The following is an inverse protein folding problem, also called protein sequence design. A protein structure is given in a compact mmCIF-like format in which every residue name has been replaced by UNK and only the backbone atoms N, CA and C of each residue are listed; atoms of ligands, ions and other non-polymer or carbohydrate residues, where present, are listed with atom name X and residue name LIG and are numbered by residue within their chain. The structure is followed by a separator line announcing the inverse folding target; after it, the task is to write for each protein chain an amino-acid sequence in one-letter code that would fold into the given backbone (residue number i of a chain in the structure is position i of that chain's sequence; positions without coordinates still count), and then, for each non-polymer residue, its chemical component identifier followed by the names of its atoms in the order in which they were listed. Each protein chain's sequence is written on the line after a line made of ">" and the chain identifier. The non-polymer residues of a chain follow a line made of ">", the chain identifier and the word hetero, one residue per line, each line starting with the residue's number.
data_IF_364503867951
#
_entry.id   IF_364503867951
#
_cell.length_a   1.000
_cell.length_b   1.000
_cell.length_c   1.000
_cell.angle_alpha   90.00
_cell.angle_beta   90.00
_cell.angle_gamma   90.00
#
_symmetry.space_group_name_H-M   'P 1'
#
loop_
_entity.id
_entity.type
_entity.pdbx_description
1 polymer ?
#
# COMPACT_ATOMS: atom_id res chain seq x y z
N UNK A 1 51.50 -33.50 -31.03
CA UNK A 1 50.64 -32.70 -29.82
C UNK A 1 50.35 -31.51 -30.81
N UNK A 2 48.74 -31.30 -31.05
CA UNK A 2 48.40 -29.82 -31.03
C UNK A 2 46.37 -30.88 -31.34
N UNK A 3 45.59 -31.09 -30.83
CA UNK A 3 44.68 -30.99 -31.05
C UNK A 3 43.32 -30.01 -31.28
N UNK A 4 43.45 -28.98 -32.67
CA UNK A 4 42.25 -27.85 -32.74
C UNK A 4 40.99 -28.21 -33.17
N UNK A 5 40.33 -28.50 -31.85
CA UNK A 5 39.15 -28.82 -32.42
C UNK A 5 38.20 -27.38 -32.23
N UNK A 6 38.31 -26.37 -33.28
CA UNK A 6 37.27 -25.51 -33.41
C UNK A 6 36.11 -26.19 -33.13
N UNK A 7 35.05 -25.73 -31.85
CA UNK A 7 34.12 -25.89 -31.54
C UNK A 7 32.97 -24.37 -31.95
N UNK A 8 32.53 -24.87 -33.34
CA UNK A 8 31.71 -23.57 -34.04
C UNK A 8 30.86 -23.58 -32.69
N UNK A 9 30.63 -22.65 -32.30
CA UNK A 9 29.54 -22.24 -31.56
C UNK A 9 28.23 -22.28 -32.09
N UNK A 10 27.32 -23.20 -31.88
CA UNK A 10 25.80 -22.97 -32.46
C UNK A 10 25.22 -21.72 -32.98
N UNK A 11 25.28 -20.73 -33.87
CA UNK A 11 24.55 -19.57 -34.06
C UNK A 11 22.87 -20.13 -33.78
N UNK A 12 22.86 -19.03 -32.85
CA UNK A 12 21.46 -18.58 -32.40
C UNK A 12 20.82 -18.47 -33.64
N UNK A 13 19.97 -19.33 -34.03
CA UNK A 13 19.38 -19.36 -35.12
C UNK A 13 17.91 -18.37 -34.28
N UNK A 14 18.49 -17.41 -34.01
CA UNK A 14 16.96 -16.11 -33.25
C UNK A 14 15.79 -15.86 -34.90
N UNK A 15 14.85 -16.88 -34.81
CA UNK A 15 13.77 -16.34 -35.72
C UNK A 15 13.08 -14.88 -35.45
N UNK A 16 13.27 -14.37 -36.38
CA UNK A 16 12.28 -13.00 -36.42
C UNK A 16 11.23 -13.11 -35.45
N UNK A 17 10.22 -14.21 -34.82
CA UNK A 17 9.02 -14.67 -34.18
C UNK A 17 10.35 -14.38 -32.49
N UNK A 18 11.13 -14.93 -32.47
CA UNK A 18 11.75 -14.97 -31.58
C UNK A 18 12.12 -13.29 -30.58
N UNK A 19 12.87 -12.53 -31.64
CA UNK A 19 13.23 -11.29 -31.44
C UNK A 19 12.54 -10.32 -30.94
N UNK A 20 11.08 -10.58 -32.02
CA UNK A 20 9.80 -9.93 -31.55
C UNK A 20 9.23 -10.26 -29.73
N UNK A 21 8.97 -11.75 -29.61
CA UNK A 21 9.04 -12.22 -28.31
C UNK A 21 9.68 -11.13 -27.26
N UNK A 22 11.10 -11.43 -27.24
CA UNK A 22 11.74 -11.17 -26.64
C UNK A 22 11.91 -9.29 -26.17
N UNK A 23 11.72 -8.87 -27.26
CA UNK A 23 11.68 -7.28 -27.52
C UNK A 23 10.22 -6.50 -26.61
N UNK A 24 9.02 -7.46 -26.93
CA UNK A 24 7.89 -7.19 -26.14
C UNK A 24 8.33 -7.65 -25.04
N UNK A 25 8.70 -9.02 -24.58
CA UNK A 25 9.53 -9.10 -22.90
C UNK A 25 9.87 -8.12 -22.21
N UNK A 26 11.12 -7.47 -23.16
CA UNK A 26 12.12 -6.42 -22.70
C UNK A 26 11.43 -5.11 -22.22
N UNK A 27 10.05 -5.05 -22.72
CA UNK A 27 9.34 -3.74 -22.44
C UNK A 27 8.21 -4.39 -21.38
N UNK A 28 8.10 -5.42 -21.25
CA UNK A 28 6.83 -5.90 -19.54
C UNK A 28 7.75 -5.16 -18.79
N UNK A 29 9.75 -5.22 -18.50
CA UNK A 29 10.00 -4.81 -17.46
C UNK A 29 9.97 -3.23 -17.40
N UNK A 30 9.83 -2.55 -18.35
CA UNK A 30 9.91 -1.16 -18.08
C UNK A 30 7.87 -0.78 -17.83
N UNK A 31 6.76 -1.07 -18.44
CA UNK A 31 6.16 -0.59 -18.14
C UNK A 31 5.11 -1.33 -16.89
N UNK A 32 5.80 -2.49 -16.43
CA UNK A 32 5.41 -2.83 -14.92
C UNK A 32 5.23 -1.89 -14.14
N UNK A 33 5.52 -0.88 -13.94
CA UNK A 33 5.62 0.33 -12.81
C UNK A 33 6.69 0.25 -12.00
N UNK A 34 6.60 0.87 -11.03
CA UNK A 34 7.54 0.46 -9.32
C UNK A 34 7.40 -0.41 -8.41
N UNK A 35 7.89 -1.35 -7.77
CA UNK A 35 7.68 -2.22 -6.89
C UNK A 35 6.92 -1.56 -5.75
N UNK A 36 7.55 -0.47 -5.53
CA UNK A 36 7.34 -0.09 -4.34
C UNK A 36 7.98 1.87 -4.71
N UNK A 37 7.22 2.92 -3.66
CA UNK A 37 7.35 4.07 -4.44
C UNK A 37 7.03 5.05 -3.11
N UNK A 38 7.68 5.75 -3.00
CA UNK A 38 7.34 6.51 -1.73
C UNK A 38 7.26 8.28 -1.78
N UNK A 39 6.64 8.98 -1.11
CA UNK A 39 6.68 10.58 -1.31
C UNK A 39 5.80 11.33 0.00
N UNK A 40 5.61 12.58 -0.56
CA UNK A 40 5.13 13.24 0.67
C UNK A 40 3.70 13.33 0.09
N UNK A 41 2.72 12.78 0.79
CA UNK A 41 1.24 12.44 0.11
C UNK A 41 0.35 14.23 1.04
N UNK A 42 0.78 15.02 -0.24
CA UNK A 42 0.33 16.55 -0.25
C UNK A 42 -1.07 16.41 -0.67
N UNK A 43 -1.65 15.57 -1.74
CA UNK A 43 -2.98 15.16 -1.85
C UNK A 43 -4.52 15.50 -0.70
N UNK A 44 -3.57 14.87 0.22
CA UNK A 44 -4.81 14.50 1.86
C UNK A 44 -4.54 15.94 2.65
N UNK A 45 -6.08 16.78 2.69
CA UNK A 45 -5.73 17.61 3.91
C UNK A 45 -5.40 16.89 5.25
N UNK A 46 -4.90 17.97 6.09
CA UNK A 46 -4.16 17.31 7.37
C UNK A 46 -5.35 16.48 8.68
N UNK A 47 -6.20 17.17 8.45
CA UNK A 47 -7.43 16.65 9.01
C UNK A 47 -8.65 15.45 8.25
N UNK A 48 -8.90 14.03 8.83
CA UNK A 48 -9.61 13.03 7.68
C UNK A 48 -10.76 13.75 8.16
N UNK A 49 -11.36 14.42 9.32
CA UNK A 49 -12.70 14.26 10.21
C UNK A 49 -13.20 12.64 10.49
N UNK A 50 -12.41 12.04 11.44
CA UNK A 50 -11.78 10.53 12.07
C UNK A 50 -13.12 10.83 12.81
N UNK A 51 -14.29 9.96 12.72
CA UNK A 51 -15.68 10.10 13.61
C UNK A 51 -15.36 8.31 13.69
N UNK A 52 -15.75 8.38 15.31
CA UNK A 52 -16.69 6.69 15.43
C UNK A 52 -17.89 6.48 16.48
N UNK A 53 -18.56 5.34 15.84
CA UNK A 53 -19.44 5.09 16.02
C UNK A 53 -19.57 4.87 17.93
N UNK A 54 -20.39 5.43 18.70
CA UNK A 54 -20.59 5.54 20.05
C UNK A 54 -19.36 6.23 20.23
N UNK A 55 -18.41 6.81 19.86
CA UNK A 55 -17.50 7.89 20.28
C UNK A 55 -17.92 9.64 20.10
N UNK A 56 -18.04 9.60 19.11
CA UNK A 56 -18.09 10.56 18.07
C UNK A 56 -16.91 10.88 17.11
N UNK A 57 -16.75 12.63 17.12
CA UNK A 57 -15.42 13.44 15.74
C UNK A 57 -14.57 13.46 17.27
N UNK A 58 -13.20 12.28 16.61
CA UNK A 58 -11.76 12.28 16.98
C UNK A 58 -11.07 13.32 16.56
N UNK A 59 -10.87 13.98 17.54
CA UNK A 59 -9.69 15.22 17.04
C UNK A 59 -8.01 14.68 17.08
N UNK A 60 -7.41 15.26 15.88
CA UNK A 60 -6.10 15.43 15.25
C UNK A 60 -5.50 16.41 15.75
N UNK A 61 -4.33 16.50 16.68
CA UNK A 61 -3.58 15.75 16.91
C UNK A 61 -4.53 14.44 18.10
N UNK A 62 -4.35 13.47 18.27
CA UNK A 62 -4.90 12.76 19.42
C UNK A 62 -4.71 13.46 20.50
N UNK A 63 -5.84 13.77 21.33
CA UNK A 63 -5.31 13.60 23.27
C UNK A 63 -6.04 13.43 24.21
N UNK A 64 -5.23 12.80 24.92
CA UNK A 64 -5.78 12.00 26.15
C UNK A 64 -7.17 11.45 26.09
N UNK A 65 -7.77 12.20 26.53
CA UNK A 65 -9.28 12.27 26.64
C UNK A 65 -10.44 11.80 25.28
N UNK A 66 -9.89 12.07 24.25
CA UNK A 66 -10.17 11.34 22.97
C UNK A 66 -9.25 9.50 22.72
N UNK A 67 -8.23 9.64 23.44
CA UNK A 67 -7.25 8.18 23.49
C UNK A 67 -7.98 7.41 24.38
N UNK A 68 -8.64 7.49 25.47
CA UNK A 68 -8.72 7.08 26.74
C UNK A 68 -10.03 6.44 26.10
N UNK A 69 -11.14 7.48 25.39
CA UNK A 69 -12.83 7.20 25.01
C UNK A 69 -12.58 5.91 23.51
N UNK A 70 -11.31 6.53 23.16
CA UNK A 70 -10.77 5.35 21.59
C UNK A 70 -10.72 3.95 22.29
N UNK A 71 -9.42 4.41 22.93
CA UNK A 71 -8.97 2.87 23.68
C UNK A 71 -10.26 1.75 24.40
N UNK A 72 -11.14 2.47 25.27
CA UNK A 72 -12.06 1.46 25.42
C UNK A 72 -12.98 1.21 24.18
N UNK A 73 -13.28 1.58 23.41
CA UNK A 73 -13.81 0.53 22.36
C UNK A 73 -13.42 0.02 21.62
N UNK A 74 -12.42 -0.04 21.52
CA UNK A 74 -10.85 -0.68 20.77
C UNK A 74 -10.52 -2.83 21.22
N UNK A 75 -10.97 -3.53 20.62
CA UNK A 75 -10.32 -4.69 20.83
C UNK A 75 -8.92 -4.75 21.13
N UNK A 76 -8.58 -5.43 22.22
CA UNK A 76 -7.33 -5.43 22.69
C UNK A 76 -6.95 -6.60 21.23
N UNK A 77 -5.44 -6.64 20.72
CA UNK A 77 -4.53 -7.82 20.04
C UNK A 77 -4.49 -8.58 20.90
N UNK A 78 -4.61 -10.04 20.69
CA UNK A 78 -4.24 -11.39 21.48
C UNK A 78 -2.50 -11.30 21.71
N UNK A 79 -1.87 -10.97 21.02
CA UNK A 79 -0.52 -11.41 20.68
C UNK A 79 0.17 -9.87 21.22
N UNK A 80 -0.40 -8.64 21.12
CA UNK A 80 0.14 -7.19 21.16
C UNK A 80 -0.08 -6.44 22.53
N UNK A 81 -0.40 -6.39 23.45
CA UNK A 81 -1.22 -5.55 24.37
C UNK A 81 -1.45 -4.31 24.56
N UNK A 82 -0.78 -3.70 23.47
CA UNK A 82 -0.15 -2.09 23.59
C UNK A 82 -0.68 -1.86 22.32
N UNK A 83 -1.19 -2.95 21.48
CA UNK A 83 -2.06 -3.00 20.12
C UNK A 83 -3.76 -2.93 20.29
N UNK A 84 -3.91 -1.93 19.66
CA UNK A 84 -5.84 -2.05 19.93
C UNK A 84 -6.21 -1.65 18.57
N UNK A 85 -7.31 -2.18 17.87
CA UNK A 85 -8.13 -1.98 16.80
C UNK A 85 -9.92 -2.27 16.76
N UNK A 86 -10.42 -0.84 15.95
CA UNK A 86 -11.65 -0.91 15.75
C UNK A 86 -11.61 -1.53 13.65
N UNK A 87 -12.83 -2.05 13.78
CA UNK A 87 -13.48 -2.80 12.29
C UNK A 87 -13.62 -1.23 11.50
N UNK A 88 -13.48 -1.30 10.29
CA UNK A 88 -14.05 -0.39 9.57
C UNK A 88 -15.65 -0.08 9.38
N UNK A 89 -16.22 -0.72 9.41
CA UNK A 89 -17.49 -0.34 9.99
C UNK A 89 -17.90 0.48 11.51
N UNK A 90 -17.23 0.44 12.22
CA UNK A 90 -17.48 1.69 12.87
C UNK A 90 -16.54 2.91 12.68
N UNK A 91 -15.65 3.06 11.82
CA UNK A 91 -15.00 4.22 11.07
C UNK A 91 -15.17 4.74 10.43
N UNK A 92 -15.50 6.42 10.81
CA UNK A 92 -15.96 6.99 9.02
C UNK A 92 -14.71 8.36 9.11
N UNK A 93 -14.66 8.28 7.79
CA UNK A 93 -13.84 9.66 7.47
C UNK A 93 -14.73 10.75 6.90
N UNK A 94 -14.96 11.86 7.88
CA UNK A 94 -16.53 12.33 7.25
C UNK A 94 -15.62 14.15 7.08
N UNK A 95 -14.92 14.05 6.67
CA UNK A 95 -13.72 15.35 5.56
C UNK A 95 -14.14 15.24 3.78
N UNK A 96 -14.87 16.09 3.73
CA UNK A 96 -15.91 15.46 2.16
C UNK A 96 -14.07 15.52 1.13
N UNK A 97 -13.18 16.58 2.18
CA UNK A 97 -11.76 16.99 0.91
C UNK A 97 -10.64 15.84 1.13
N UNK A 98 -10.74 14.86 2.29
CA UNK A 98 -10.28 13.88 2.35
C UNK A 98 -10.24 12.70 1.51
N UNK A 99 -11.57 12.20 1.01
CA UNK A 99 -11.89 11.56 0.14
C UNK A 99 -11.94 11.91 -1.44
N UNK A 100 -12.17 13.23 -1.60
CA UNK A 100 -11.30 13.76 -2.99
C UNK A 100 -9.42 13.71 -3.03
N UNK A 101 -9.29 13.64 -1.66
CA UNK A 101 -7.62 13.29 -1.75
C UNK A 101 -7.07 12.18 -2.17
N UNK A 102 -7.86 11.25 -1.28
CA UNK A 102 -7.50 10.16 -1.47
C UNK A 102 -8.01 9.55 -3.03
N UNK A 103 -9.20 9.51 -3.77
CA UNK A 103 -9.00 9.52 -5.24
C UNK A 103 -7.96 10.05 -5.84
N UNK A 104 -7.65 10.75 -5.57
CA UNK A 104 -6.37 11.78 -6.46
C UNK A 104 -4.76 10.46 -5.92
N UNK A 105 -5.27 10.19 -4.67
CA UNK A 105 -3.84 9.44 -3.98
C UNK A 105 -4.04 8.01 -5.15
N UNK A 106 -5.47 7.60 -4.85
CA UNK A 106 -5.46 6.19 -5.93
C UNK A 106 -4.51 6.28 -7.53
N UNK A 107 -4.82 7.71 -7.81
CA UNK A 107 -4.23 7.59 -9.19
C UNK A 107 -3.02 7.55 -9.34
N UNK A 108 -2.19 8.38 -8.40
CA UNK A 108 -1.26 8.79 -8.12
C UNK A 108 -0.34 6.84 -7.84
N UNK A 109 -0.97 6.27 -6.99
CA UNK A 109 -0.42 4.58 -6.92
C UNK A 109 -0.49 4.15 -8.30
N UNK A 110 -1.93 3.83 -8.61
CA UNK A 110 -2.38 3.13 -10.05
C UNK A 110 -1.04 3.29 -10.91
N UNK A 111 -0.66 4.95 -11.56
CA UNK A 111 0.43 5.17 -11.97
C UNK A 111 1.40 4.64 -11.68
N UNK A 112 2.13 5.01 -10.45
CA UNK A 112 3.24 4.62 -10.02
C UNK A 112 3.61 2.60 -9.56
N UNK A 113 2.43 2.55 -10.15
CA UNK A 113 2.63 0.79 -9.73
C UNK A 113 2.26 0.02 -10.95
N UNK A 114 2.27 0.54 -12.20
CA UNK A 114 1.67 0.43 -13.33
C UNK A 114 0.07 -0.28 -14.00
N UNK A 115 -0.91 0.02 -12.33
CA UNK A 115 -1.95 -0.31 -12.58
C UNK A 115 -3.04 0.67 -13.18
N UNK A 116 -2.77 1.90 -14.15
CA UNK A 116 -3.78 2.50 -14.88
C UNK A 116 -4.86 1.98 -15.59
N UNK A 117 -5.04 1.14 -16.05
CA UNK A 117 -6.24 0.24 -16.79
C UNK A 117 -6.76 -0.25 -16.24
N UNK A 118 -6.32 -0.70 -14.78
CA UNK A 118 -7.54 -1.19 -13.48
C UNK A 118 -8.48 -0.29 -12.19
N UNK A 119 -9.25 -0.77 -12.31
CA UNK A 119 -9.83 0.18 -11.29
C UNK A 119 -9.32 0.03 -9.81
N UNK A 120 -8.70 0.89 -9.09
CA UNK A 120 -8.09 0.56 -8.04
C UNK A 120 -9.15 0.97 -6.68
N UNK A 121 -9.90 0.22 -5.45
CA UNK A 121 -10.39 1.12 -4.66
C UNK A 121 -9.65 0.87 -3.42
N UNK A 122 -9.62 2.49 -2.56
CA UNK A 122 -8.99 2.09 -1.35
C UNK A 122 -10.10 1.64 -0.44
N UNK A 123 -9.75 0.89 0.51
CA UNK A 123 -11.07 0.46 1.63
C UNK A 123 -10.44 0.46 3.14
N UNK A 124 -11.05 1.26 4.00
CA UNK A 124 -10.61 1.15 5.43
C UNK A 124 -10.95 -0.43 5.26
N UNK A 125 -9.68 -0.67 6.36
CA UNK A 125 -9.66 -1.99 7.20
C UNK A 125 -9.94 -1.96 8.46
N UNK A 126 -8.88 -1.37 9.05
CA UNK A 126 -9.09 -1.20 10.47
C UNK A 126 -8.50 -0.06 11.27
N UNK A 127 -9.09 0.58 11.95
CA UNK A 127 -8.11 1.87 12.63
C UNK A 127 -6.86 1.03 14.12
N UNK A 128 -6.28 1.17 14.02
CA UNK A 128 -4.61 0.67 14.77
C UNK A 128 -4.70 1.72 16.06
N UNK A 129 -4.91 1.71 17.11
CA UNK A 129 -4.49 2.81 18.16
C UNK A 129 -3.09 2.14 18.47
N UNK A 130 -1.75 2.39 18.70
CA UNK A 130 -0.61 2.52 18.89
C UNK A 130 -0.66 3.22 20.45
N UNK A 131 -0.07 2.23 21.51
CA UNK A 131 -0.23 3.08 23.54
C UNK A 131 1.47 3.20 23.11
N UNK A 132 2.02 3.47 24.45
CA UNK A 132 3.51 3.75 24.43
C UNK A 132 3.91 2.61 24.20
N UNK A 133 5.29 2.45 23.37
CA UNK A 133 5.66 1.01 23.18
C UNK A 133 5.30 -0.07 22.40
N UNK A 134 3.75 0.57 22.05
CA UNK A 134 3.11 0.08 21.03
C UNK A 134 3.61 0.08 19.24
N UNK A 135 4.31 -1.09 18.84
CA UNK A 135 5.29 -0.97 18.09
C UNK A 135 4.77 -2.08 16.94
N UNK A 136 4.70 -2.38 15.69
CA UNK A 136 4.78 -3.53 15.08
C UNK A 136 6.18 -3.85 14.53
N UNK A 137 6.54 -5.08 14.29
CA UNK A 137 7.67 -5.75 13.86
C UNK A 137 7.87 -5.66 12.74
N UNK A 138 9.12 -5.70 12.02
CA UNK A 138 9.26 -6.10 10.70
C UNK A 138 8.26 -7.41 10.31
N UNK A 139 7.12 -7.30 9.34
CA UNK A 139 6.28 -7.91 8.99
C UNK A 139 5.85 -8.07 7.71
N UNK A 140 5.90 -8.80 7.16
CA UNK A 140 4.81 -9.12 5.54
C UNK A 140 3.52 -9.25 5.96
N UNK A 141 2.37 -8.49 5.48
CA UNK A 141 0.79 -7.82 5.74
C UNK A 141 0.40 -9.78 4.89
N UNK A 142 -0.07 -10.41 6.06
CA UNK A 142 -1.07 -11.57 5.38
C UNK A 142 -2.32 -11.88 5.13
N UNK A 143 -2.88 -10.54 5.32
CA UNK A 143 -4.46 -10.29 4.82
C UNK A 143 -4.47 -9.82 3.43
#
# INVERSE_FOLDING_TARGET
>A
MAYHRRYSRPGTNRTPTCDKISEILGLADKLAGEYSFGGRADTLPPTPGLFVNGVGMILLPLVSEHAKKLIAKCRQSRDRPNIRWLQSDQVEMKNPSWQAGMEKLMKIIARGTGYMDISLHCVLNKLVVYGKGGHVLKHQDTE
#
